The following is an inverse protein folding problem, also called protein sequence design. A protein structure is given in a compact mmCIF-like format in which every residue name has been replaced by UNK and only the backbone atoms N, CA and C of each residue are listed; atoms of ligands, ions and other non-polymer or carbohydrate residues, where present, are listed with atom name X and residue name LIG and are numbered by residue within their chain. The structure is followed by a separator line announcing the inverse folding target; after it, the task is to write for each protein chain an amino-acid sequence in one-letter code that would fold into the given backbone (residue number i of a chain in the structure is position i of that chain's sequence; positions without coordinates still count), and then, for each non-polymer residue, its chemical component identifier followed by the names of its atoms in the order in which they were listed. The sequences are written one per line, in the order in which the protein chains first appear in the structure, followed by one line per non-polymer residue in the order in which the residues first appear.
data_IF_935200029528
#
_entry.id   IF_935200029528
#
_cell.length_a   1.000
_cell.length_b   1.000
_cell.length_c   1.000
_cell.angle_alpha   90.00
_cell.angle_beta   90.00
_cell.angle_gamma   90.00
#
_symmetry.space_group_name_H-M   'P 1'
#
loop_
_entity.id
_entity.type
_entity.pdbx_description
1 polymer ?
#
# COMPACT_ATOMS: atom_id res chain seq x y z
N UNK A 1 37.00 13.22 -2.26
CA UNK A 1 35.71 12.93 -1.43
C UNK A 1 34.37 12.26 -2.09
N UNK A 2 34.03 11.13 -2.11
CA UNK A 2 32.88 10.84 -2.95
C UNK A 2 31.59 11.84 -2.45
N UNK A 3 30.73 12.71 -3.52
CA UNK A 3 29.66 13.09 -2.95
C UNK A 3 28.52 12.58 -2.66
N UNK A 4 27.97 12.47 -1.32
CA UNK A 4 27.14 11.93 -0.68
C UNK A 4 25.64 12.41 -1.26
N UNK A 5 25.67 11.52 -2.10
CA UNK A 5 24.52 11.03 -2.93
C UNK A 5 23.39 10.91 -2.09
N UNK A 6 22.86 12.30 -1.48
CA UNK A 6 21.96 12.49 -0.17
C UNK A 6 20.57 12.29 -1.39
N UNK A 7 20.07 11.03 -0.58
CA UNK A 7 18.97 10.59 -1.46
C UNK A 7 17.53 11.48 -0.79
N UNK A 8 16.98 12.28 -1.44
CA UNK A 8 16.18 12.91 -1.08
C UNK A 8 14.73 12.57 0.18
N UNK A 9 14.83 12.49 1.25
CA UNK A 9 13.69 12.30 2.12
C UNK A 9 12.36 11.80 1.51
N UNK A 10 12.19 12.51 0.55
CA UNK A 10 10.75 12.67 0.05
C UNK A 10 10.77 11.25 -0.50
N UNK A 11 11.89 11.11 -1.75
CA UNK A 11 11.73 9.65 -2.07
C UNK A 11 11.79 8.01 -1.43
N UNK A 12 12.83 8.55 0.08
CA UNK A 12 12.14 7.34 0.83
C UNK A 12 10.73 7.15 1.24
N UNK A 13 10.12 8.45 1.70
CA UNK A 13 8.46 8.56 2.31
C UNK A 13 7.81 7.68 0.95
N UNK A 14 8.13 8.21 -0.19
CA UNK A 14 6.85 7.42 -1.45
C UNK A 14 7.49 5.75 -1.29
N UNK A 15 8.85 5.69 -1.19
CA UNK A 15 8.79 4.17 -1.33
C UNK A 15 8.35 3.31 -0.42
N UNK A 16 8.79 3.60 0.81
CA UNK A 16 8.05 2.85 2.09
C UNK A 16 6.47 2.68 1.96
N UNK A 17 5.91 3.69 1.47
CA UNK A 17 4.30 3.85 1.20
C UNK A 17 3.90 2.63 -0.27
N UNK A 18 5.01 2.87 -1.00
CA UNK A 18 4.40 1.58 -2.18
C UNK A 18 4.69 0.40 -1.60
N UNK A 19 5.83 0.08 -0.78
CA UNK A 19 6.36 -1.32 -0.54
C UNK A 19 4.71 -1.55 0.33
N UNK A 20 4.33 -0.87 1.08
CA UNK A 20 3.40 -0.85 2.31
C UNK A 20 1.88 -1.00 1.47
N UNK A 21 1.51 -0.14 0.77
CA UNK A 21 0.64 -0.32 -0.28
C UNK A 21 0.53 -2.09 -0.87
N UNK A 22 1.50 -2.13 -1.28
CA UNK A 22 1.81 -3.17 -2.17
C UNK A 22 1.47 -4.48 -1.74
N UNK A 23 2.24 -5.02 -0.31
CA UNK A 23 2.54 -5.68 0.46
C UNK A 23 1.06 -5.94 1.26
N UNK A 24 0.21 -4.95 1.71
CA UNK A 24 -1.25 -4.67 2.17
C UNK A 24 -1.89 -5.37 1.07
N UNK A 25 -1.81 -4.67 -0.20
CA UNK A 25 -3.09 -5.61 -0.97
C UNK A 25 -2.95 -7.02 -1.44
N UNK A 26 -1.54 -7.58 -1.34
CA UNK A 26 -1.25 -8.94 -1.54
C UNK A 26 -1.73 -10.06 -0.46
N UNK A 27 -1.78 -9.55 0.76
CA UNK A 27 -2.83 -9.64 1.92
C UNK A 27 -4.38 -10.03 1.54
N UNK A 28 -4.82 -8.79 1.24
CA UNK A 28 -6.13 -8.85 0.59
C UNK A 28 -6.73 -9.69 -0.68
N UNK A 29 -5.19 -9.74 -1.75
CA UNK A 29 -5.89 -10.75 -2.65
C UNK A 29 -5.71 -12.01 -2.28
N UNK A 30 -5.05 -12.69 -1.31
CA UNK A 30 -4.99 -13.70 -0.66
C UNK A 30 -6.61 -14.03 0.29
N UNK A 31 -6.92 -13.25 0.72
CA UNK A 31 -8.48 -13.42 1.42
C UNK A 31 -9.44 -13.59 0.09
N UNK A 32 -9.49 -12.47 -0.60
CA UNK A 32 -10.51 -12.85 -2.03
C UNK A 32 -10.48 -13.79 -2.57
N UNK A 33 -9.03 -14.27 -2.51
CA UNK A 33 -8.81 -15.85 -3.41
C UNK A 33 -8.93 -16.86 -2.70
N UNK A 34 -8.50 -17.23 -1.70
CA UNK A 34 -9.01 -18.34 -1.00
C UNK A 34 -9.83 -18.39 0.34
N UNK A 35 -10.00 -17.16 0.57
CA UNK A 35 -11.32 -17.44 1.67
C UNK A 35 -12.51 -17.23 1.03
N UNK A 36 -12.47 -16.42 0.60
CA UNK A 36 -13.73 -15.54 -0.50
C UNK A 36 -14.62 -16.38 -1.80
N UNK A 37 -13.30 -16.96 -2.32
CA UNK A 37 -13.00 -18.00 -3.79
C UNK A 37 -13.65 -16.76 -4.99
N UNK A 38 -13.27 -15.77 -4.84
CA UNK A 38 -13.57 -14.62 -5.81
C UNK A 38 -12.55 -14.23 -6.54
N UNK A 39 -12.94 -14.53 -7.99
CA UNK A 39 -11.70 -13.91 -8.23
C UNK A 39 -11.94 -12.55 -9.53
N UNK A 40 -12.95 -12.37 -9.57
CA UNK A 40 -13.38 -11.05 -9.39
C UNK A 40 -12.94 -9.56 -8.44
N UNK A 41 -13.04 -9.90 -7.52
CA UNK A 41 -12.57 -9.11 -6.85
C UNK A 41 -11.01 -9.40 -6.21
N UNK A 42 -10.23 -10.72 -6.68
CA UNK A 42 -8.90 -10.85 -6.86
C UNK A 42 -8.48 -9.98 -7.93
N UNK A 43 -9.37 -10.08 -8.88
CA UNK A 43 -8.49 -9.64 -10.50
C UNK A 43 -8.42 -7.89 -9.75
N UNK A 44 -9.79 -7.25 -9.43
CA UNK A 44 -9.54 -5.70 -9.05
C UNK A 44 -8.79 -5.29 -8.37
N UNK A 45 -8.20 -6.06 -6.84
CA UNK A 45 -7.07 -6.05 -5.97
C UNK A 45 -5.74 -5.69 -7.04
N UNK A 46 -5.44 -7.04 -7.55
CA UNK A 46 -4.45 -6.86 -8.43
C UNK A 46 -4.29 -5.99 -9.52
N UNK A 47 -5.24 -5.86 -10.07
CA UNK A 47 -5.22 -4.55 -11.15
C UNK A 47 -4.62 -3.17 -10.21
N UNK A 48 -5.44 -2.81 -9.30
CA UNK A 48 -4.72 -1.36 -8.12
C UNK A 48 -2.94 -2.00 -7.62
N UNK A 49 -3.21 -3.19 -7.52
CA UNK A 49 -1.66 -3.45 -7.60
C UNK A 49 -0.23 -2.93 -8.48
N UNK A 50 -0.69 -3.11 -9.75
CA UNK A 50 -0.46 -3.11 -10.95
C UNK A 50 -0.21 -1.96 -11.40
N UNK A 51 -1.42 -0.84 -11.02
CA UNK A 51 -1.38 0.40 -11.60
C UNK A 51 -0.92 1.24 -10.42
N UNK A 52 -0.16 0.86 -8.61
CA UNK A 52 0.38 1.42 -8.16
C UNK A 52 1.72 1.35 -8.83
N UNK A 53 2.49 0.06 -8.88
CA UNK A 53 3.69 -0.31 -9.33
C UNK A 53 3.97 0.45 -10.92
N UNK A 54 3.01 0.22 -11.55
CA UNK A 54 3.36 1.44 -13.03
C UNK A 54 3.56 3.02 -13.00
N UNK A 55 2.86 3.77 -11.96
CA UNK A 55 2.80 4.89 -11.89
C UNK A 55 4.03 5.24 -11.20
N UNK A 56 5.08 4.05 -10.91
CA UNK A 56 6.84 4.59 -10.71
C UNK A 56 7.23 4.84 -11.34
N UNK A 57 7.77 5.96 -11.84
CA UNK A 57 8.88 6.44 -13.02
C UNK A 57 10.24 5.83 -13.28
N UNK A 58 10.34 4.94 -13.79
CA UNK A 58 11.43 4.55 -14.34
C UNK A 58 13.17 5.37 -13.50
N UNK A 59 12.78 6.43 -14.00
CA UNK A 59 13.70 7.02 -12.90
C UNK A 59 13.62 7.20 -11.79
N UNK A 60 12.86 6.77 -11.03
CA UNK A 60 12.36 6.78 -9.61
C UNK A 60 13.45 4.66 -8.72
N UNK A 61 12.91 4.24 -10.07
CA UNK A 61 13.14 2.98 -9.99
C UNK A 61 14.47 2.94 -10.01
N UNK A 62 15.48 3.49 -10.87
CA UNK A 62 16.94 3.09 -11.38
C UNK A 62 17.59 3.87 -10.30
N UNK A 63 17.85 4.48 -9.25
CA UNK A 63 18.62 5.58 -8.34
C UNK A 63 18.72 5.49 -6.77
N UNK A 64 18.04 5.69 -6.69
CA UNK A 64 17.46 5.98 -5.22
C UNK A 64 16.77 4.52 -4.01
N UNK A 65 15.76 3.37 -4.51
CA UNK A 65 15.13 2.71 -3.80
C UNK A 65 15.81 2.02 -3.19
N UNK A 66 17.06 1.41 -3.78
CA UNK A 66 17.95 0.67 -2.88
C UNK A 66 18.95 0.61 -1.99
N UNK A 67 19.20 2.24 -2.14
CA UNK A 67 20.02 2.95 -0.99
C UNK A 67 19.29 3.73 0.10
N UNK A 68 18.32 3.36 -0.13
CA UNK A 68 16.88 4.51 0.85
C UNK A 68 16.44 3.30 1.97
N UNK A 69 16.41 2.38 1.79
CA UNK A 69 16.34 1.29 2.65
C UNK A 69 17.34 0.68 3.64
N UNK A 70 18.02 1.81 4.18
CA UNK A 70 18.84 1.62 5.61
C UNK A 70 17.28 1.07 6.57
N UNK A 71 17.31 -0.38 6.42
CA UNK A 71 16.16 -0.95 7.58
C UNK A 71 17.02 -1.31 9.10
N UNK A 72 18.38 -1.06 8.70
CA UNK A 72 19.14 -0.96 10.39
C UNK A 72 18.84 0.11 11.25
N UNK A 73 18.88 1.45 10.51
CA UNK A 73 18.60 2.66 10.84
C UNK A 73 17.07 3.38 11.06
N UNK A 74 16.32 2.24 10.51
CA UNK A 74 14.72 3.04 10.03
C UNK A 74 14.10 2.97 12.05
N UNK A 75 13.99 4.14 12.04
CA UNK A 75 13.46 4.82 13.53
C UNK A 75 11.76 4.27 13.89
N UNK A 76 10.92 3.60 12.70
CA UNK A 76 10.14 3.22 12.65
C UNK A 76 9.80 1.45 13.36
N UNK A 77 11.13 0.68 13.04
CA UNK A 77 11.36 -0.58 13.23
C UNK A 77 10.93 -1.21 14.40
N UNK A 78 11.27 -0.57 15.62
CA UNK A 78 10.53 -0.79 16.62
C UNK A 78 9.32 -0.22 17.48
N UNK A 79 8.53 0.91 16.40
CA UNK A 79 7.42 1.52 17.01
C UNK A 79 6.28 -0.09 16.42
N UNK A 80 6.13 -0.33 17.36
CA UNK A 80 4.49 -0.62 17.62
C UNK A 80 3.38 -0.32 18.17
N UNK A 81 2.25 -0.30 17.29
CA UNK A 81 0.76 0.08 18.33
C UNK A 81 0.60 -1.16 18.76
N UNK A 82 -0.03 -0.61 19.88
CA UNK A 82 -1.01 -1.58 21.16
C UNK A 82 -1.76 -2.38 20.38
N UNK A 83 -1.46 -3.55 20.10
CA UNK A 83 -2.74 -4.43 19.14
C UNK A 83 -2.24 -4.75 17.96
N UNK A 84 -1.19 -4.31 17.40
CA UNK A 84 -1.00 -4.87 16.28
C UNK A 84 -0.55 -6.21 15.81
N UNK A 85 0.17 -7.05 16.55
CA UNK A 85 0.22 -8.14 17.33
C UNK A 85 -0.72 -9.40 17.06
N UNK A 86 -2.34 -8.55 17.49
CA UNK A 86 -3.21 -10.18 17.69
C UNK A 86 -4.38 -9.79 16.51
N UNK A 87 -4.21 -10.72 15.84
CA UNK A 87 -5.41 -10.61 15.18
C UNK A 87 -6.37 -11.72 15.58
N UNK A 88 -7.63 -11.82 15.62
CA UNK A 88 -8.72 -12.86 16.42
C UNK A 88 -9.22 -13.95 15.02
N UNK A 89 -9.22 -13.21 13.54
CA UNK A 89 -9.87 -13.88 12.41
C UNK A 89 -9.76 -12.94 11.45
N UNK A 90 -9.92 -13.52 10.03
CA UNK A 90 -9.49 -12.77 8.62
C UNK A 90 -10.36 -11.58 8.70
N UNK A 91 -11.45 -11.27 9.24
CA UNK A 91 -11.99 -10.07 8.61
C UNK A 91 -11.59 -9.02 9.51
N UNK A 92 -10.79 -9.02 10.82
CA UNK A 92 -9.78 -7.93 11.58
C UNK A 92 -8.07 -8.26 10.82
N UNK A 93 -7.53 -9.29 9.98
CA UNK A 93 -6.96 -9.31 8.69
C UNK A 93 -7.01 -8.02 7.64
N UNK A 94 -8.44 -8.71 7.03
CA UNK A 94 -8.86 -7.79 5.85
C UNK A 94 -8.61 -6.24 6.54
N UNK A 95 -9.38 -5.94 7.72
CA UNK A 95 -9.73 -4.41 7.85
C UNK A 95 -8.47 -3.92 8.42
N UNK A 96 -7.58 -4.58 8.81
CA UNK A 96 -6.52 -3.48 8.63
C UNK A 96 -5.71 -3.63 7.54
N UNK A 97 -5.43 -4.55 7.16
CA UNK A 97 -4.85 -4.27 4.87
C UNK A 97 -5.60 -3.32 4.27
N UNK A 98 -6.89 -3.12 4.65
CA UNK A 98 -7.28 -2.46 3.38
C UNK A 98 -7.13 -0.71 4.32
N UNK A 99 -7.58 -0.77 5.92
CA UNK A 99 -6.79 0.49 6.16
C UNK A 99 -5.63 0.70 5.82
N UNK A 100 -4.54 -0.04 6.01
CA UNK A 100 -2.93 0.36 5.46
C UNK A 100 -2.84 0.78 4.06
N UNK A 101 -3.64 0.49 3.24
CA UNK A 101 -3.87 0.49 1.37
C UNK A 101 -4.42 1.93 1.86
N UNK A 102 -5.49 2.45 2.52
CA UNK A 102 -5.90 3.79 2.37
C UNK A 102 -4.41 4.88 3.00
N UNK A 103 -4.38 4.31 3.92
CA UNK A 103 -3.55 5.35 4.47
C UNK A 103 -1.79 5.47 3.51
N UNK A 104 -1.51 4.39 3.15
CA UNK A 104 0.07 4.50 2.30
C UNK A 104 -0.54 5.24 1.08
N UNK A 105 -2.01 4.58 0.29
CA UNK A 105 -2.07 5.88 -0.72
C UNK A 105 -2.47 7.44 -0.97
N UNK A 106 -3.00 7.14 0.70
CA UNK A 106 -2.68 9.04 1.10
C UNK A 106 -1.82 9.52 1.40
N UNK A 107 -0.39 8.81 1.83
CA UNK A 107 0.71 9.21 2.12
C UNK A 107 1.23 9.60 0.45
N UNK A 108 1.69 8.42 -0.64
CA UNK A 108 1.39 9.27 -1.70
C UNK A 108 0.53 10.08 -2.12
N UNK A 109 -0.17 10.33 -2.28
CA UNK A 109 -1.05 11.70 -2.85
C UNK A 109 -0.42 12.85 -2.54
N UNK A 110 -0.73 13.22 -0.85
CA UNK A 110 0.20 14.31 -0.43
C UNK A 110 1.52 14.02 -0.91
N UNK A 111 2.49 13.28 -0.36
CA UNK A 111 3.93 13.53 -1.04
C UNK A 111 4.09 13.61 -2.27
N UNK A 112 3.83 13.14 -3.17
CA UNK A 112 3.66 13.50 -4.75
C UNK A 112 3.43 14.90 -5.44
N UNK A 113 2.31 15.76 -4.32
CA UNK A 113 1.85 16.77 -4.72
C UNK A 113 3.10 18.00 -4.88
N UNK A 114 4.12 17.79 -4.12
CA UNK A 114 5.45 18.15 -4.46
C UNK A 114 5.97 18.08 -5.14
N UNK A 115 5.76 17.23 -5.98
CA UNK A 115 6.99 17.08 -7.30
C UNK A 115 6.23 16.67 -8.65
N UNK A 116 4.43 16.15 -8.71
CA UNK A 116 3.69 16.17 -9.89
C UNK A 116 2.40 16.11 -9.31
N UNK A 117 1.76 17.46 -9.27
CA UNK A 117 0.13 17.14 -9.02
C UNK A 117 -1.13 15.81 -9.53
N UNK A 118 0.05 15.58 -11.36
CA UNK A 118 -0.88 14.54 -12.19
C UNK A 118 -0.86 13.33 -11.28
N UNK A 119 0.35 13.55 -11.04
CA UNK A 119 0.78 11.94 -9.94
C UNK A 119 -0.12 11.73 -8.90
N UNK A 120 -0.34 13.21 -8.25
CA UNK A 120 -1.14 12.59 -6.80
C UNK A 120 -2.28 12.93 -6.66
N UNK A 121 -3.34 13.19 -8.18
CA UNK A 121 -4.46 12.85 -8.33
C UNK A 121 -4.91 11.56 -8.88
N UNK A 122 -3.78 10.58 -9.88
CA UNK A 122 -4.06 9.29 -9.63
C UNK A 122 -3.93 8.33 -8.50
N UNK A 123 -2.87 8.70 -7.91
CA UNK A 123 -2.72 8.33 -5.92
C UNK A 123 -3.82 8.06 -5.57
N UNK A 124 -4.88 9.83 -5.99
CA UNK A 124 -6.65 10.11 -5.05
C UNK A 124 -6.94 8.63 -5.60
N UNK A 125 -7.57 8.85 -7.09
CA UNK A 125 -8.18 8.08 -7.41
C UNK A 125 -7.86 6.47 -7.31
N UNK A 126 -6.96 6.09 -7.31
CA UNK A 126 -6.45 4.77 -6.23
C UNK A 126 -7.05 4.49 -4.98
N UNK A 127 -7.35 5.54 -4.28
CA UNK A 127 -7.40 5.67 -3.05
C UNK A 127 -9.02 5.86 -2.79
N UNK A 128 -9.90 5.75 -3.79
CA UNK A 128 -11.42 5.96 -4.37
C UNK A 128 -11.53 4.72 -4.65
N UNK A 129 -10.91 3.85 -5.49
CA UNK A 129 -10.73 2.45 -5.73
C UNK A 129 -10.99 1.47 -4.91
N UNK A 130 -10.06 1.92 -3.23
CA UNK A 130 -9.91 1.18 -2.17
C UNK A 130 -11.48 1.16 -1.18
N UNK A 131 -11.72 2.73 -1.30
CA UNK A 131 -13.24 2.53 -0.70
C UNK A 131 -14.11 2.07 -1.21
N UNK A 132 -14.08 1.53 -2.47
CA UNK A 132 -15.14 0.92 -2.89
C UNK A 132 -14.83 -0.71 -2.86
N UNK A 133 -13.59 -0.68 -2.99
CA UNK A 133 -13.55 -2.15 -2.70
C UNK A 133 -13.61 -3.01 -1.29
N UNK A 134 -13.66 -1.86 -0.25
CA UNK A 134 -13.42 -2.00 1.00
C UNK A 134 -14.91 -2.37 0.89
N UNK A 135 -16.03 -1.76 0.59
CA UNK A 135 -17.75 -2.22 0.70
C UNK A 135 -17.71 -3.16 -0.05
N UNK A 136 -17.40 -3.49 -1.05
CA UNK A 136 -17.58 -4.30 -1.95
C UNK A 136 -17.29 -6.16 -0.62
N UNK A 137 -15.89 -6.33 -0.55
CA UNK A 137 -15.07 -7.00 -0.15
C UNK A 137 -15.96 -7.35 1.72
N UNK A 138 -16.14 -6.32 2.08
CA UNK A 138 -16.86 -6.32 3.82
C UNK A 138 -18.28 -6.70 3.43
N UNK A 139 -18.71 -6.40 2.52
CA UNK A 139 -20.30 -6.63 2.05
C UNK A 139 -20.20 -8.51 1.92
N UNK A 140 -19.10 -9.01 0.90
CA UNK A 140 -19.10 -10.58 1.00
C UNK A 140 -18.45 -11.19 1.97
N UNK A 141 -17.64 -10.86 2.96
CA UNK A 141 -17.08 -11.39 4.17
C UNK A 141 -18.60 -11.05 5.18
N UNK A 142 -19.41 -10.32 4.75
CA UNK A 142 -20.73 -10.49 6.44
C UNK A 142 -21.36 -11.62 5.75
N UNK A 143 -21.89 -11.47 4.03
CA UNK A 143 -22.38 -12.27 3.67
C UNK A 143 -21.91 -14.18 3.66
N UNK A 144 -20.89 -14.22 3.90
CA UNK A 144 -20.19 -15.47 4.25
C UNK A 144 -20.04 -16.13 5.58
N UNK A 145 -20.42 -15.43 6.63
CA UNK A 145 -21.25 -15.34 7.77
C UNK A 145 -22.24 -16.46 8.06
N UNK A 146 -23.29 -16.39 7.25
CA UNK A 146 -24.36 -16.43 7.32
C UNK A 146 -24.29 -18.18 6.44
#
# INVERSE_FOLDING_TARGET
MPKLNLVNPVYRVVDANINRVKEALRVLEEITRFILNSRSLTAELKNIRHDVDSLIKPSLKNCHFFYARDTKNDVGRNVHAKGELKRANYTEVFAANIQRVKESLRVLEEFTKLKDFRLALKYKELRYKAYELEKKIAGRILSYKR
#
